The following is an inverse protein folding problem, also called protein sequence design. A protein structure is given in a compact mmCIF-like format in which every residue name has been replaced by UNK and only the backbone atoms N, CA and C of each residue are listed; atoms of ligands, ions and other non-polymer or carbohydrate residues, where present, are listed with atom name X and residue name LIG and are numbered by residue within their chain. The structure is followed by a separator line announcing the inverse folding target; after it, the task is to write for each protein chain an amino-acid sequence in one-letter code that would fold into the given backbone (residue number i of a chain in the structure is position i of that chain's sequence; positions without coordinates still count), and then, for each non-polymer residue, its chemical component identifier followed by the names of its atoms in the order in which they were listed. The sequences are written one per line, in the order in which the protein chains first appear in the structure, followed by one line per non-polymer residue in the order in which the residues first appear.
data_IF_446710993009
#
_entry.id   IF_446710993009
#
_cell.length_a   1.000
_cell.length_b   1.000
_cell.length_c   1.000
_cell.angle_alpha   90.00
_cell.angle_beta   90.00
_cell.angle_gamma   90.00
#
_symmetry.space_group_name_H-M   'P 1'
#
loop_
_entity.id
_entity.type
_entity.pdbx_description
1 polymer ?
#
# COMPACT_ATOMS: atom_id res chain seq x y z
N UNK A 1 -2.14 29.68 -6.14
CA UNK A 1 -2.53 28.45 -6.04
C UNK A 1 -1.50 27.24 -5.60
N UNK A 2 -2.10 26.41 -4.70
CA UNK A 2 -1.21 24.66 -4.60
C UNK A 2 -1.57 24.24 -5.39
N UNK A 3 -0.48 23.21 -6.00
CA UNK A 3 -0.46 21.91 -6.94
C UNK A 3 0.78 21.01 -6.47
N UNK A 4 -0.21 19.82 -6.53
CA UNK A 4 0.21 18.40 -6.05
C UNK A 4 0.79 17.71 -7.17
N UNK A 5 2.52 17.72 -7.61
CA UNK A 5 2.98 17.00 -8.57
C UNK A 5 3.28 15.82 -7.30
N UNK A 6 2.63 14.42 -8.66
CA UNK A 6 3.51 12.78 -7.98
C UNK A 6 4.26 12.74 -9.04
N UNK A 7 5.52 12.11 -8.81
CA UNK A 7 6.28 11.57 -9.20
C UNK A 7 6.95 10.20 -9.05
N UNK A 8 6.97 8.74 -9.68
CA UNK A 8 7.50 7.91 -9.81
C UNK A 8 8.68 7.91 -10.49
N UNK A 9 9.99 7.70 -9.63
CA UNK A 9 11.37 7.58 -10.12
C UNK A 9 11.68 5.78 -9.76
N UNK A 10 12.07 5.86 -11.34
CA UNK A 10 13.06 3.61 -11.10
C UNK A 10 13.82 4.36 -12.37
N UNK A 11 14.96 3.35 -11.47
CA UNK A 11 16.72 3.22 -12.33
C UNK A 11 16.35 2.86 -13.59
N UNK A 12 16.75 2.99 -14.36
CA UNK A 12 16.64 2.39 -15.80
C UNK A 12 17.79 1.45 -15.89
N UNK A 13 18.69 1.11 -15.09
CA UNK A 13 19.94 0.47 -15.33
C UNK A 13 20.09 -0.35 -14.24
N UNK A 14 18.99 -0.23 -13.16
CA UNK A 14 18.42 -1.65 -12.33
C UNK A 14 17.24 -1.68 -11.96
N UNK A 15 16.52 -2.99 -12.37
CA UNK A 15 15.46 -3.38 -12.52
C UNK A 15 14.85 -3.83 -11.27
N UNK A 16 16.25 -4.11 -10.21
CA UNK A 16 16.21 -4.18 -8.73
C UNK A 16 15.53 -3.44 -7.65
N UNK A 17 15.99 -2.15 -7.86
CA UNK A 17 15.83 -1.12 -7.08
C UNK A 17 14.21 -0.54 -6.77
N UNK A 18 13.56 -0.58 -5.52
CA UNK A 18 12.01 -0.10 -6.10
C UNK A 18 11.66 1.51 -6.53
N UNK A 19 10.75 1.18 -6.92
CA UNK A 19 10.71 2.82 -7.55
C UNK A 19 9.39 3.13 -6.00
N UNK A 20 9.59 4.77 -6.30
CA UNK A 20 9.81 5.51 -5.14
C UNK A 20 8.67 6.68 -5.47
N UNK A 21 7.85 6.72 -5.26
CA UNK A 21 6.57 7.62 -5.63
C UNK A 21 6.96 8.40 -4.24
N UNK A 22 6.61 9.77 -4.57
CA UNK A 22 6.92 11.09 -3.90
C UNK A 22 5.82 12.30 -4.73
N UNK A 23 5.67 12.66 -3.56
CA UNK A 23 4.17 13.81 -3.91
C UNK A 23 5.65 15.19 -3.93
N UNK A 24 5.32 15.89 -4.41
CA UNK A 24 5.77 17.57 -4.54
C UNK A 24 4.58 18.52 -4.68
N UNK A 25 4.49 19.29 -3.32
CA UNK A 25 3.73 20.46 -3.07
C UNK A 25 3.93 21.31 -3.87
N UNK A 26 3.60 21.85 -5.02
CA UNK A 26 4.25 22.85 -5.91
C UNK A 26 2.89 24.18 -5.20
N UNK A 27 3.28 25.38 -4.52
CA UNK A 27 2.71 26.67 -3.92
C UNK A 27 3.05 28.07 -4.49
N UNK A 28 1.86 28.36 -5.78
CA UNK A 28 2.37 29.25 -6.38
C UNK A 28 2.20 30.13 -5.69
N UNK A 29 2.98 31.06 -5.18
CA UNK A 29 2.54 32.35 -4.16
C UNK A 29 2.04 33.85 -5.06
N UNK A 30 1.55 34.50 -4.54
CA UNK A 30 0.41 35.90 -5.83
C UNK A 30 1.76 36.64 -6.35
N UNK A 31 3.07 36.59 -6.01
CA UNK A 31 4.33 37.11 -6.82
C UNK A 31 5.14 36.36 -7.46
N UNK A 32 4.59 35.17 -7.69
CA UNK A 32 5.30 34.59 -8.83
C UNK A 32 6.67 33.73 -7.65
N UNK A 33 6.81 33.75 -7.23
CA UNK A 33 8.01 33.03 -6.07
C UNK A 33 6.88 31.61 -5.97
N UNK A 34 7.53 30.47 -6.15
CA UNK A 34 7.11 28.87 -6.33
C UNK A 34 8.55 28.18 -4.91
N UNK A 35 7.69 28.05 -4.20
CA UNK A 35 8.41 27.36 -3.40
C UNK A 35 7.76 25.51 -3.79
N UNK A 36 9.01 24.77 -4.01
CA UNK A 36 8.11 22.96 -3.80
C UNK A 36 8.50 22.49 -2.35
N UNK A 37 7.48 21.87 -2.04
CA UNK A 37 7.43 21.41 -1.06
C UNK A 37 7.49 19.99 -1.10
N UNK A 38 8.20 19.51 -0.79
CA UNK A 38 8.30 17.37 -1.10
C UNK A 38 7.45 16.99 0.20
N UNK A 39 6.59 16.55 0.10
CA UNK A 39 5.35 15.63 1.32
C UNK A 39 5.90 13.83 0.58
N UNK A 40 6.25 14.11 1.71
CA UNK A 40 6.26 12.47 1.50
C UNK A 40 5.62 11.75 2.97
N UNK A 41 4.09 11.53 1.96
CA UNK A 41 3.01 11.14 2.77
C UNK A 41 2.50 9.59 2.80
N UNK A 42 3.82 8.83 2.08
CA UNK A 42 3.30 7.69 2.65
C UNK A 42 3.92 7.28 3.41
N UNK A 43 2.78 6.35 4.32
CA UNK A 43 3.22 5.98 5.50
C UNK A 43 3.72 4.30 5.71
N UNK A 44 3.12 3.65 4.62
CA UNK A 44 3.92 2.06 4.24
C UNK A 44 5.14 2.32 3.73
N UNK A 45 6.37 1.73 4.20
CA UNK A 45 7.12 1.61 3.99
C UNK A 45 7.65 0.27 2.96
N UNK A 46 7.85 0.22 1.78
CA UNK A 46 8.44 -1.08 0.94
C UNK A 46 6.90 -1.88 0.89
N UNK A 47 5.63 -0.87 0.26
CA UNK A 47 4.63 -1.23 -0.07
C UNK A 47 4.56 -2.39 -0.98
N UNK A 48 5.73 -2.40 -2.42
CA UNK A 48 5.83 -3.20 -3.37
C UNK A 48 7.02 -4.28 -2.77
N UNK A 49 7.42 -4.45 -1.30
CA UNK A 49 8.15 -5.61 -1.18
C UNK A 49 9.59 -5.74 -1.12
N UNK A 50 10.01 -4.79 -2.57
CA UNK A 50 11.06 -5.29 -2.94
C UNK A 50 12.73 -4.93 -2.53
N UNK A 51 12.11 -4.01 -1.33
CA UNK A 51 13.40 -3.93 -0.39
C UNK A 51 13.50 -4.92 0.78
N UNK A 52 14.72 -5.48 0.87
CA UNK A 52 15.25 -6.54 1.85
C UNK A 52 16.36 -7.58 1.34
N UNK A 53 16.83 -8.64 2.26
CA UNK A 53 17.60 -9.59 1.41
C UNK A 53 16.88 -10.15 0.97
N UNK A 54 18.11 -10.93 -0.53
CA UNK A 54 17.20 -11.65 -1.26
C UNK A 54 17.68 -13.64 -1.24
N UNK A 55 17.38 -14.28 -0.78
CA UNK A 55 17.74 -15.32 -0.52
C UNK A 55 18.82 -15.71 -1.40
N UNK A 56 20.01 -16.46 -1.18
CA UNK A 56 21.11 -16.93 -1.92
C UNK A 56 20.90 -18.10 -3.03
N UNK A 57 18.97 -18.65 -2.49
CA UNK A 57 18.36 -19.65 -3.00
C UNK A 57 17.16 -19.94 -2.63
N UNK A 58 16.28 -20.11 -3.79
CA UNK A 58 14.80 -20.06 -4.03
C UNK A 58 13.81 -18.97 -4.15
N UNK A 59 12.74 -19.00 -3.78
CA UNK A 59 11.59 -17.96 -3.80
C UNK A 59 10.97 -17.54 -2.91
N UNK A 60 11.16 -17.97 -1.68
CA UNK A 60 10.21 -17.23 -0.58
C UNK A 60 11.44 -16.82 0.55
N UNK A 61 11.07 -15.80 2.05
CA UNK A 61 11.72 -15.46 2.46
C UNK A 61 10.73 -15.27 3.46
N UNK A 62 11.35 -14.74 5.07
CA UNK A 62 10.11 -14.74 5.86
C UNK A 62 10.37 -13.02 6.75
N UNK A 63 11.39 -12.39 5.84
CA UNK A 63 11.61 -10.83 5.78
C UNK A 63 11.43 -10.20 4.76
N UNK A 64 11.21 -9.21 5.07
CA UNK A 64 11.39 -7.67 3.78
C UNK A 64 11.56 -6.64 4.71
N UNK A 65 11.78 -5.80 4.40
CA UNK A 65 12.68 -4.40 5.59
C UNK A 65 11.04 -3.83 5.52
N UNK A 66 10.61 -3.55 6.55
CA UNK A 66 9.37 -3.11 7.25
C UNK A 66 8.50 -3.70 7.75
N UNK A 67 8.12 -4.82 6.99
CA UNK A 67 7.10 -5.66 6.87
C UNK A 67 7.44 -7.01 8.18
N UNK A 68 6.38 -7.45 8.88
CA UNK A 68 6.68 -8.46 9.54
C UNK A 68 5.11 -9.60 9.47
N UNK A 69 5.91 -11.20 9.58
CA UNK A 69 4.51 -12.26 9.17
C UNK A 69 4.77 -12.87 9.91
N UNK A 70 3.04 -13.47 10.31
CA UNK A 70 3.04 -14.89 10.76
C UNK A 70 2.46 -15.51 10.15
N UNK A 71 2.98 -16.87 10.01
CA UNK A 71 2.58 -18.08 8.73
C UNK A 71 2.21 -17.71 7.51
N UNK A 72 3.29 -16.77 7.47
CA UNK A 72 3.16 -16.14 6.36
C UNK A 72 4.71 -15.96 5.82
N UNK A 73 4.82 -15.61 4.53
CA UNK A 73 5.99 -15.22 3.77
C UNK A 73 6.52 -13.82 2.62
N UNK A 74 7.17 -13.72 2.11
CA UNK A 74 7.25 -13.09 0.86
C UNK A 74 7.84 -13.82 -0.08
N UNK A 75 7.12 -13.86 -1.02
CA UNK A 75 7.45 -14.73 -2.62
C UNK A 75 8.41 -14.03 -3.73
N UNK A 76 9.15 -14.57 -4.51
CA UNK A 76 9.18 -13.94 -5.80
C UNK A 76 9.09 -15.13 -7.01
N UNK A 77 7.89 -16.22 -7.02
CA UNK A 77 7.06 -17.43 -7.80
C UNK A 77 7.00 -16.21 -9.20
N UNK A 78 7.88 -16.90 -10.30
CA UNK A 78 6.60 -16.35 -11.79
C UNK A 78 5.60 -16.11 -11.65
N UNK A 79 4.80 -15.07 -11.54
CA UNK A 79 3.55 -14.72 -12.16
C UNK A 79 2.70 -14.32 -11.10
N UNK A 80 3.59 -14.06 -9.38
CA UNK A 80 2.87 -13.97 -8.05
C UNK A 80 2.84 -12.36 -7.99
N UNK A 81 3.33 -11.54 -8.51
CA UNK A 81 3.76 -10.20 -7.96
C UNK A 81 3.07 -9.56 -8.61
N UNK A 82 2.18 -8.11 -8.59
CA UNK A 82 1.67 -7.37 -9.35
C UNK A 82 2.35 -6.35 -10.31
N UNK A 83 3.43 -5.75 -9.47
CA UNK A 83 4.52 -5.30 -9.92
C UNK A 83 5.73 -5.44 -9.26
N UNK A 84 6.52 -5.05 -9.76
CA UNK A 84 8.19 -5.81 -9.24
C UNK A 84 8.53 -7.60 -9.65
N UNK A 85 9.06 -7.90 -8.36
CA UNK A 85 9.33 -9.39 -8.40
C UNK A 85 8.90 -9.93 -7.02
N UNK A 86 8.49 -9.03 -5.99
CA UNK A 86 8.64 -9.72 -4.89
C UNK A 86 7.11 -8.92 -4.45
N UNK A 87 6.19 -9.86 -3.40
CA UNK A 87 4.91 -10.04 -2.74
C UNK A 87 5.01 -10.67 -1.50
N UNK A 88 3.86 -9.92 -1.13
CA UNK A 88 3.64 -10.57 0.42
C UNK A 88 2.70 -12.04 -0.09
N UNK A 89 3.03 -13.17 0.59
CA UNK A 89 1.83 -14.61 0.59
C UNK A 89 1.96 -15.37 1.52
N UNK A 90 0.68 -15.15 1.83
CA UNK A 90 -0.67 -15.79 2.65
C UNK A 90 -0.57 -17.42 2.30
N UNK A 91 -0.01 -18.62 2.45
CA UNK A 91 0.05 -19.65 2.27
C UNK A 91 -0.95 -20.58 2.25
N UNK A 92 -1.15 -21.28 1.37
CA UNK A 92 -2.45 -22.43 1.64
C UNK A 92 -2.50 -23.70 2.75
N UNK A 93 -3.36 -24.51 3.09
CA UNK A 93 -3.36 -24.98 4.35
C UNK A 93 -2.64 -24.44 5.85
N UNK A 94 -3.57 -23.05 5.85
CA UNK A 94 -3.23 -22.39 6.81
C UNK A 94 -4.26 -21.76 7.38
N UNK A 95 -4.79 -21.65 8.49
CA UNK A 95 -6.34 -21.09 9.16
C UNK A 95 -5.63 -19.47 9.47
N UNK A 96 -4.60 -19.43 9.76
CA UNK A 96 -3.95 -18.26 10.49
C UNK A 96 -2.79 -17.47 10.11
N UNK A 97 -3.05 -17.17 8.99
CA UNK A 97 -1.47 -16.52 8.16
C UNK A 97 -1.53 -14.55 8.15
N UNK A 98 -0.75 -13.85 8.29
CA UNK A 98 -1.01 -12.27 8.73
C UNK A 98 0.29 -11.93 8.41
N UNK A 99 0.45 -10.98 7.50
CA UNK A 99 1.72 -9.72 6.96
C UNK A 99 0.77 -8.79 7.46
N UNK A 100 2.15 -7.79 7.95
CA UNK A 100 1.77 -6.34 9.19
C UNK A 100 2.69 -5.48 8.91
N UNK A 101 2.57 -4.23 9.32
CA UNK A 101 3.63 -3.30 9.48
C UNK A 101 3.02 -2.24 10.19
N UNK A 102 3.80 -1.71 11.09
CA UNK A 102 3.52 -0.82 12.59
C UNK A 102 3.72 0.80 11.68
N UNK A 103 2.17 1.23 11.34
CA UNK A 103 2.66 2.81 11.29
C UNK A 103 1.89 3.80 11.98
N UNK A 104 2.81 4.67 12.64
CA UNK A 104 2.29 6.08 13.49
C UNK A 104 1.11 6.91 12.99
N UNK A 105 0.19 6.79 13.10
CA UNK A 105 -1.12 7.19 12.86
C UNK A 105 -1.75 8.69 13.64
N UNK A 106 -2.11 9.95 13.36
CA UNK A 106 -2.37 10.46 14.34
C UNK A 106 -4.18 10.94 14.71
N UNK A 107 -4.97 10.92 15.49
CA UNK A 107 -5.58 11.54 16.05
C UNK A 107 -6.56 12.54 15.17
N UNK A 108 -8.06 12.29 15.23
CA UNK A 108 -8.70 12.91 13.90
C UNK A 108 -8.21 13.38 12.77
N UNK A 109 -7.79 11.92 12.01
CA UNK A 109 -7.31 12.57 11.04
C UNK A 109 -7.61 11.10 9.62
N UNK A 110 -8.04 12.03 8.51
CA UNK A 110 -8.31 11.29 7.09
C UNK A 110 -7.48 10.34 6.69
N UNK A 111 -7.15 8.75 6.62
CA UNK A 111 -6.56 8.39 5.80
C UNK A 111 -6.87 7.02 4.71
N UNK A 112 -6.13 7.21 3.57
CA UNK A 112 -6.46 6.19 2.04
C UNK A 112 -5.07 5.13 2.21
N UNK A 113 -5.74 3.92 2.60
CA UNK A 113 -5.00 2.68 2.09
C UNK A 113 -5.41 1.67 1.22
N UNK A 114 -4.32 1.97 0.50
CA UNK A 114 -4.85 0.78 -0.74
C UNK A 114 -3.68 -0.31 -0.95
N UNK A 115 -4.35 -1.23 -1.80
CA UNK A 115 -2.97 -2.53 -2.05
C UNK A 115 -3.66 -3.06 -3.22
N UNK A 116 -2.98 -4.26 -3.80
CA UNK A 116 -3.39 -4.42 -4.95
C UNK A 116 -3.26 -6.38 -4.25
N UNK A 117 -4.65 -7.09 -3.83
CA UNK A 117 -4.69 -8.53 -3.61
C UNK A 117 -5.26 -9.76 -4.30
N UNK A 118 -4.81 -10.43 -4.56
CA UNK A 118 -4.73 -11.61 -5.25
C UNK A 118 -5.15 -12.71 -4.84
N UNK A 119 -6.57 -13.47 -4.76
CA UNK A 119 -6.84 -14.76 -3.72
C UNK A 119 -7.27 -15.76 -5.16
N UNK A 120 -6.89 -17.11 -4.19
CA UNK A 120 -6.60 -18.14 -5.52
C UNK A 120 -8.03 -19.51 -5.05
N UNK A 121 -8.59 -19.38 -4.54
CA UNK A 121 -9.60 -20.33 -4.19
C UNK A 121 -10.80 -19.93 -4.31
N UNK A 122 -12.28 -19.80 -5.18
CA UNK A 122 -13.63 -19.44 -4.71
C UNK A 122 -14.27 -19.87 -3.49
N UNK A 123 -14.98 -18.66 -2.80
CA UNK A 123 -14.84 -18.50 -1.75
C UNK A 123 -14.04 -18.39 -0.75
N UNK A 124 -12.72 -18.48 -0.88
CA UNK A 124 -11.94 -17.84 -0.03
C UNK A 124 -12.49 -16.51 0.65
N UNK A 125 -11.70 -15.81 1.68
CA UNK A 125 -11.28 -14.81 2.12
C UNK A 125 -10.90 -14.27 2.84
N UNK A 126 -10.00 -13.14 2.96
CA UNK A 126 -9.09 -12.76 3.69
C UNK A 126 -9.78 -11.08 4.16
N UNK A 127 -9.15 -10.89 5.00
CA UNK A 127 -9.21 -9.73 6.22
C UNK A 127 -8.65 -8.33 5.81
N UNK A 128 -8.49 -7.04 5.52
CA UNK A 128 -7.47 -5.81 5.59
C UNK A 128 -8.05 -4.86 7.37
N UNK A 129 -7.53 -4.84 7.93
CA UNK A 129 -7.34 -3.90 9.02
C UNK A 129 -6.91 -3.17 10.02
N UNK A 130 -7.18 -2.35 10.83
CA UNK A 130 -6.05 -1.97 11.76
C UNK A 130 -6.35 -1.70 13.03
N UNK A 131 -5.47 -1.86 13.69
CA UNK A 131 -5.54 -2.56 15.44
C UNK A 131 -4.62 -1.97 15.98
N UNK A 132 -4.45 -1.27 17.26
CA UNK A 132 -3.42 -1.78 18.09
C UNK A 132 -3.92 -2.39 19.75
N UNK A 133 -3.00 -3.52 19.40
CA UNK A 133 -3.35 -4.95 19.70
C UNK A 133 -4.21 -5.78 19.56
N UNK A 134 -4.71 -5.54 20.56
CA UNK A 134 -6.33 -6.84 20.14
C UNK A 134 -7.75 -5.48 19.66
N UNK A 135 -7.34 -4.47 20.02
CA UNK A 135 -8.57 -3.79 19.67
C UNK A 135 -8.32 -2.69 17.81
N UNK A 136 -9.41 -2.66 17.07
CA UNK A 136 -9.72 -2.35 16.41
C UNK A 136 -10.01 -0.93 16.12
N UNK A 137 -9.24 -0.01 15.24
CA UNK A 137 -10.05 1.20 14.94
C UNK A 137 -11.31 1.04 14.50
N UNK A 138 -11.86 2.06 15.70
CA UNK A 138 -13.86 1.78 15.32
C UNK A 138 -14.08 2.98 13.58
N UNK A 139 -15.04 2.71 13.31
CA UNK A 139 -15.04 3.06 12.33
C UNK A 139 -14.59 2.82 10.77
N UNK A 140 -13.54 1.99 10.95
CA UNK A 140 -12.76 1.44 9.67
C UNK A 140 -12.49 -0.01 10.21
N UNK A 141 -13.37 -0.74 10.39
CA UNK A 141 -12.77 -2.01 11.34
C UNK A 141 -12.20 -3.14 10.56
N UNK A 142 -12.56 -3.32 9.29
CA UNK A 142 -12.36 -4.38 8.44
C UNK A 142 -12.67 -4.76 6.87
N UNK A 143 -12.10 -4.75 6.22
CA UNK A 143 -12.63 -4.90 4.78
C UNK A 143 -12.04 -6.53 4.79
N UNK A 144 -13.59 -6.93 4.50
CA UNK A 144 -13.38 -8.63 3.77
C UNK A 144 -13.50 -8.66 2.21
N UNK A 145 -12.80 -9.11 1.71
CA UNK A 145 -11.90 -9.89 0.29
C UNK A 145 -12.22 -10.66 0.39
N UNK A 146 -13.35 -11.14 -0.87
CA UNK A 146 -13.65 -12.36 -1.22
C UNK A 146 -12.99 -12.78 -2.92
N UNK A 147 -13.03 -14.13 -2.94
CA UNK A 147 -12.62 -14.81 -4.30
C UNK A 147 -14.11 -15.41 -4.73
N UNK A 148 -14.17 -14.98 -5.63
CA UNK A 148 -15.37 -14.98 -6.91
C UNK A 148 -15.20 -16.01 -8.09
N UNK A 149 -15.33 -16.45 -8.36
CA UNK A 149 -15.40 -17.41 -10.20
C UNK A 149 -15.12 -15.89 -11.08
N UNK A 150 -15.48 -14.97 -10.91
CA UNK A 150 -14.93 -13.80 -11.66
C UNK A 150 -13.55 -13.28 -11.59
N UNK A 151 -13.22 -13.24 -10.17
CA UNK A 151 -11.95 -12.65 -9.89
C UNK A 151 -11.18 -13.59 -9.29
N UNK A 152 -11.16 -14.84 -9.55
CA UNK A 152 -10.07 -16.09 -8.95
C UNK A 152 -8.88 -15.77 -9.74
N UNK A 153 -7.91 -15.61 -8.83
CA UNK A 153 -6.73 -15.81 -9.81
C UNK A 153 -6.04 -14.11 -9.90
N UNK A 154 -6.63 -13.43 -10.12
CA UNK A 154 -6.63 -11.68 -10.53
C UNK A 154 -6.48 -11.07 -9.46
N UNK A 155 -5.99 -9.94 -9.24
CA UNK A 155 -5.18 -8.61 -8.90
C UNK A 155 -6.60 -8.07 -8.60
N UNK A 156 -7.10 -8.16 -6.93
CA UNK A 156 -8.00 -6.67 -7.07
C UNK A 156 -7.84 -5.79 -6.53
N UNK A 157 -8.16 -4.33 -6.69
CA UNK A 157 -7.98 -3.56 -5.95
C UNK A 157 -8.77 -3.31 -4.79
N UNK A 158 -7.93 -3.21 -3.54
CA UNK A 158 -8.34 -2.83 -2.53
C UNK A 158 -8.02 -1.41 -2.09
N UNK A 159 -9.45 -0.78 -1.71
CA UNK A 159 -9.57 0.46 -1.20
C UNK A 159 -10.06 1.05 0.14
N UNK A 160 -9.87 1.42 1.63
CA UNK A 160 -10.14 1.61 2.87
C UNK A 160 -9.91 3.22 3.27
N UNK A 161 -11.14 4.15 3.43
CA UNK A 161 -11.02 5.05 3.94
C UNK A 161 -10.95 4.74 5.30
N UNK A 162 -10.18 5.58 5.65
CA UNK A 162 -9.71 5.23 7.49
C UNK A 162 -10.02 6.98 8.30
N UNK A 163 -10.91 6.91 8.82
CA UNK A 163 -11.44 8.38 10.34
C UNK A 163 -10.66 7.61 11.04
N UNK A 164 -9.40 8.36 12.17
CA UNK A 164 -8.91 7.49 13.04
C UNK A 164 -10.28 8.20 14.12
N UNK A 165 -10.52 9.12 13.85
CA UNK A 165 -11.53 9.67 14.98
C UNK A 165 -10.29 10.06 16.58
N UNK A 166 -11.64 10.43 17.54
CA UNK A 166 -11.16 10.50 19.25
C UNK A 166 -11.42 9.20 19.97
N UNK A 167 -10.77 8.25 19.15
CA UNK A 167 -10.62 7.09 19.83
C UNK A 167 -9.80 7.31 21.44
N UNK A 168 -10.24 7.69 22.96
CA UNK A 168 -9.33 7.10 23.87
C UNK A 168 -8.76 5.75 24.20
N UNK A 169 -9.68 5.03 23.82
CA UNK A 169 -8.80 3.57 23.70
C UNK A 169 -8.24 3.39 23.26
N UNK A 170 -7.48 3.99 21.98
CA UNK A 170 -6.65 3.52 21.18
C UNK A 170 -5.98 4.55 21.06
N UNK A 171 -5.72 6.10 21.37
CA UNK A 171 -4.94 7.42 21.27
C UNK A 171 -4.32 7.36 22.92
N UNK A 172 -5.11 7.24 23.94
CA UNK A 172 -4.87 6.90 25.04
C UNK A 172 -4.21 8.23 25.67
N UNK A 173 -4.74 9.78 25.76
CA UNK A 173 -4.29 10.86 25.17
C UNK A 173 -3.59 11.36 24.69
N UNK A 174 -3.09 10.59 23.78
CA UNK A 174 -2.15 11.21 22.69
C UNK A 174 -2.36 11.91 21.32
N UNK A 175 -1.69 12.58 20.71
CA UNK A 175 -2.47 13.14 19.42
C UNK A 175 -1.91 11.91 18.17
N UNK A 176 -0.92 10.79 18.46
CA UNK A 176 -0.92 9.97 17.60
C UNK A 176 -0.24 8.78 18.37
N UNK A 177 -0.60 7.71 17.56
CA UNK A 177 -0.04 6.49 18.08
C UNK A 177 0.18 5.66 16.80
N UNK A 178 0.97 4.48 17.40
CA UNK A 178 1.03 3.20 16.40
C UNK A 178 0.05 2.36 16.38
N UNK A 179 -0.59 2.11 15.09
CA UNK A 179 -1.14 0.90 14.80
C UNK A 179 -0.86 0.15 13.70
N UNK A 180 -1.25 -1.32 14.13
CA UNK A 180 -1.03 -2.52 12.93
C UNK A 180 -2.03 -2.22 11.48
N UNK A 181 -1.25 -1.98 10.66
CA UNK A 181 -1.92 -2.69 9.16
C UNK A 181 -1.94 -3.74 9.30
N UNK A 182 -2.81 -4.55 9.13
CA UNK A 182 -2.66 -6.24 8.73
C UNK A 182 -3.25 -6.70 7.94
N UNK A 183 -2.70 -7.59 6.84
CA UNK A 183 -3.35 -8.32 6.07
C UNK A 183 -3.57 -9.56 6.22
N UNK A 184 -4.87 -10.30 6.23
CA UNK A 184 -4.62 -11.47 7.47
C UNK A 184 -5.74 -12.71 6.35
N UNK A 185 -5.45 -13.86 6.79
CA UNK A 185 -6.78 -14.87 6.37
C UNK A 185 -6.72 -15.42 7.92
N UNK A 186 -8.22 -15.58 8.24
CA UNK A 186 -8.35 -16.44 9.42
C UNK A 186 -9.82 -17.63 9.20
N UNK A 187 -9.57 -18.49 9.37
CA UNK A 187 -10.25 -20.04 9.06
C UNK A 187 -10.01 -20.97 10.90
N UNK A 188 -10.93 -21.14 11.69
CA UNK A 188 -10.37 -22.62 12.14
C UNK A 188 -10.86 -24.59 11.03
N UNK A 189 -11.82 -23.54 10.05
CA UNK A 189 -12.05 -25.13 9.56
C UNK A 189 -11.16 -25.36 7.98
N UNK A 190 -10.64 -26.86 8.34
CA UNK A 190 -9.42 -27.06 7.37
C UNK A 190 -10.24 -27.34 6.01
N UNK A 191 -11.37 -27.76 5.98
CA UNK A 191 -12.53 -27.51 4.91
C UNK A 191 -12.55 -26.46 4.06
N UNK A 192 -12.95 -25.61 4.81
CA UNK A 192 -12.23 -23.80 4.36
C UNK A 192 -11.65 -23.47 3.39
N UNK A 193 -12.36 -22.99 2.04
CA UNK A 193 -11.97 -22.26 0.83
C UNK A 193 -10.96 -21.13 1.34
N UNK A 194 -10.87 -20.83 2.74
CA UNK A 194 -9.88 -19.79 3.07
C UNK A 194 -9.23 -20.48 3.28
N UNK A 195 -8.97 -21.76 4.15
CA UNK A 195 -7.65 -22.79 4.31
C UNK A 195 -7.28 -22.90 3.40
N UNK A 196 -7.90 -23.32 2.48
CA UNK A 196 -6.90 -24.20 1.07
C UNK A 196 -6.48 -23.09 0.03
N UNK A 197 -6.81 -21.75 -0.07
CA UNK A 197 -6.55 -20.97 -0.76
C UNK A 197 -5.52 -20.33 -0.74
N UNK A 198 -4.29 -19.73 -1.40
CA UNK A 198 -3.44 -18.96 -1.04
C UNK A 198 -3.72 -17.10 -1.51
N UNK A 199 -3.12 -16.32 -1.06
CA UNK A 199 -3.01 -14.44 -1.17
C UNK A 199 -1.66 -14.16 -1.18
N UNK A 200 -2.06 -13.39 -2.21
CA UNK A 200 -1.14 -12.88 -2.79
C UNK A 200 -1.49 -11.28 -2.69
N UNK A 201 -0.68 -10.54 -1.70
CA UNK A 201 -0.43 -8.67 -1.49
C UNK A 201 0.47 -7.88 -2.33
N UNK A 202 0.42 -7.08 -3.24
CA UNK A 202 1.34 -5.69 -3.23
C UNK A 202 0.97 -4.56 -3.31
N UNK A 203 1.59 -4.15 -3.62
CA UNK A 203 1.67 -2.81 -3.98
C UNK A 203 0.91 -1.69 -2.78
N UNK A 204 0.82 -2.24 -1.40
CA UNK A 204 0.03 -1.65 -0.63
C UNK A 204 0.87 0.23 -0.38
N UNK A 205 -0.13 1.09 0.29
CA UNK A 205 0.01 2.49 0.53
C UNK A 205 -0.97 2.64 1.24
N UNK A 206 -0.24 3.56 2.13
CA UNK A 206 -0.98 4.87 2.90
C UNK A 206 -0.80 5.92 2.91
N UNK A 207 -1.66 6.64 2.58
CA UNK A 207 -1.81 8.22 3.08
C UNK A 207 -2.46 9.15 3.91
N UNK A 208 -2.39 10.30 3.99
CA UNK A 208 -2.83 11.05 4.92
C UNK A 208 -3.81 12.05 3.65
N UNK A 209 -5.12 11.71 3.91
CA UNK A 209 -5.86 12.58 3.18
C UNK A 209 -6.38 14.32 3.56
N UNK A 210 -5.68 14.85 2.71
CA UNK A 210 -5.82 16.14 3.37
C UNK A 210 -7.02 16.88 2.81
N UNK A 211 -7.95 18.08 3.54
CA UNK A 211 -8.56 18.87 2.94
C UNK A 211 -8.58 19.46 1.78
N UNK A 212 -7.16 19.42 0.56
CA UNK A 212 -6.70 19.84 -0.40
C UNK A 212 -7.14 18.95 -1.39
N UNK A 213 -6.87 17.63 -0.83
CA UNK A 213 -7.16 16.45 -2.06
C UNK A 213 -8.67 16.42 -2.42
N UNK A 214 -9.72 16.55 -1.11
CA UNK A 214 -10.78 16.06 -1.52
C UNK A 214 -11.55 17.80 -2.70
N UNK A 215 -10.89 18.83 -2.49
CA UNK A 215 -10.87 20.01 -3.37
C UNK A 215 -10.36 20.02 -5.32
N UNK A 216 -9.70 18.73 -5.26
CA UNK A 216 -8.58 19.17 -6.47
C UNK A 216 -9.15 17.83 -7.55
N UNK A 217 -10.17 18.61 -8.59
CA UNK A 217 -10.17 17.78 -9.92
C UNK A 217 -8.66 17.34 -10.65
N UNK A 218 -8.11 16.55 -10.85
CA UNK A 218 -7.01 16.29 -12.00
C UNK A 218 -7.18 16.94 -13.05
N UNK A 219 -6.24 17.67 -13.90
CA UNK A 219 -6.75 18.76 -14.50
C UNK A 219 -6.05 18.24 -15.71
N UNK A 220 -5.20 17.83 -15.52
CA UNK A 220 -4.09 17.68 -16.79
C UNK A 220 -2.69 16.52 -15.43
N UNK A 221 -2.31 15.44 -16.07
CA UNK A 221 -0.84 14.70 -15.81
C UNK A 221 -0.39 14.37 -17.17
N UNK A 222 0.97 13.84 -16.88
CA UNK A 222 1.86 13.22 -18.02
C UNK A 222 2.75 12.16 -16.92
N UNK A 223 2.39 11.06 -17.56
CA UNK A 223 3.25 9.84 -16.87
C UNK A 223 4.34 9.81 -17.10
N UNK A 224 5.13 10.33 -18.55
CA UNK A 224 6.13 10.52 -19.21
C UNK A 224 6.16 9.18 -20.13
N UNK A 225 4.88 8.52 -20.59
CA UNK A 225 5.18 7.05 -21.12
C UNK A 225 5.71 6.87 -22.48
N UNK A 226 5.47 8.31 -22.97
CA UNK A 226 6.06 8.82 -24.79
C UNK A 226 7.51 8.72 -24.63
N UNK A 227 7.51 8.39 -26.18
CA UNK A 227 9.07 8.41 -26.54
C UNK A 227 9.71 9.26 -26.61
N UNK A 228 9.00 10.92 -26.87
CA UNK A 228 9.55 11.89 -26.94
C UNK A 228 8.55 12.86 -26.25
N UNK A 229 9.31 13.65 -25.23
CA UNK A 229 8.61 14.81 -24.26
C UNK A 229 7.67 15.70 -25.18
N UNK A 230 6.44 15.98 -24.54
CA UNK A 230 5.33 16.68 -24.69
C UNK A 230 5.77 17.95 -24.89
N UNK A 231 6.56 18.25 -26.23
CA UNK A 231 7.12 20.31 -25.94
C UNK A 231 6.08 21.46 -25.58
N UNK A 232 4.46 20.76 -25.82
CA UNK A 232 3.72 21.90 -25.38
C UNK A 232 3.66 21.96 -23.86
N UNK A 233 3.98 20.58 -23.49
CA UNK A 233 3.57 21.24 -21.92
C UNK A 233 4.92 21.41 -21.10
N UNK A 234 5.78 20.78 -21.91
CA UNK A 234 7.53 20.84 -21.21
C UNK A 234 8.36 21.47 -22.10
N UNK A 235 9.29 21.85 -21.16
CA UNK A 235 10.52 22.43 -22.44
C UNK A 235 11.96 22.25 -21.27
N UNK A 236 12.89 22.05 -21.95
CA UNK A 236 14.55 22.01 -21.26
C UNK A 236 14.96 23.26 -20.87
N UNK A 237 15.51 23.36 -19.73
CA UNK A 237 16.44 24.61 -19.21
C UNK A 237 17.47 24.09 -19.91
N UNK A 238 18.48 25.11 -21.26
CA UNK A 238 19.51 25.05 -21.75
C UNK A 238 20.43 25.97 -20.57
N UNK A 239 21.14 24.72 -19.83
CA UNK A 239 22.36 25.66 -18.69
C UNK A 239 23.28 26.04 -19.69
#
# INVERSE_FOLDING_TARGET
GKYNLYYTARSSTDSTKPSTRRAVILTVLPNGKQDLIELDRELIKNGSFENGTNPSSGYEINSRTSWQVTNARFTKWPGCSYEGSWCGFLPENNGNANIYQTVNLKKNTKYKLKAKVQLTEVGQTMFVNLKKNAQYLVNNNEITVKCTEENKGQYQDIELDIDTGDQESIFNGKNSTDLTVCFMKWTESTSDATYKGKVFVDNVSLTEVTNEDENYNLVWADEFNESELDKKNWGYELG
#
